data_IF_437369612608
#
_entry.id   IF_437369612608
#
_cell.length_a   1.000
_cell.length_b   1.000
_cell.length_c   1.000
_cell.angle_alpha   90.00
_cell.angle_beta   90.00
_cell.angle_gamma   90.00
#
_symmetry.space_group_name_H-M   'P 1'
#
loop_
_entity.id
_entity.type
_entity.pdbx_description
1 polymer ?
#
# COMPACT_ATOMS: atom_id res chain seq x y z
N UNK A 1 -2.74 53.45 16.70
CA UNK A 1 -2.41 53.42 14.77
C UNK A 1 -1.63 52.43 14.88
N UNK A 2 -0.57 51.66 15.70
CA UNK A 2 -0.06 51.06 16.32
C UNK A 2 -0.27 49.23 15.74
N UNK A 3 -0.89 49.07 16.64
CA UNK A 3 -1.83 47.76 16.82
C UNK A 3 -2.44 47.12 15.39
N UNK A 4 -2.72 47.65 14.51
CA UNK A 4 -3.71 47.86 13.59
C UNK A 4 -2.75 47.02 12.50
N UNK A 5 -1.21 47.84 12.51
CA UNK A 5 -0.26 47.03 11.76
C UNK A 5 0.32 45.59 11.90
N UNK A 6 0.38 44.76 13.25
CA UNK A 6 0.97 43.85 13.71
C UNK A 6 -0.21 42.87 13.10
N UNK A 7 -1.69 42.87 13.47
CA UNK A 7 -2.28 41.79 12.91
C UNK A 7 -2.17 41.44 11.77
N UNK A 8 -1.77 42.74 10.54
CA UNK A 8 -1.40 42.60 8.92
C UNK A 8 -0.51 41.81 8.53
N UNK A 9 0.67 41.74 9.75
CA UNK A 9 1.71 41.16 9.59
C UNK A 9 1.56 39.56 9.95
N UNK A 10 0.96 39.25 10.59
CA UNK A 10 0.61 37.94 11.05
C UNK A 10 -0.27 37.08 10.06
N UNK A 11 -1.16 38.25 9.12
CA UNK A 11 -1.86 37.28 8.21
C UNK A 11 -1.04 37.47 6.79
N UNK A 12 0.14 38.31 7.16
CA UNK A 12 0.84 38.00 5.71
C UNK A 12 2.22 36.79 5.72
N UNK A 13 2.38 36.47 7.47
CA UNK A 13 3.21 35.51 7.46
C UNK A 13 2.62 33.96 7.31
N UNK A 14 1.12 34.42 7.62
CA UNK A 14 0.37 32.72 7.53
C UNK A 14 0.41 32.42 5.68
N UNK A 15 0.07 32.96 5.41
CA UNK A 15 0.23 33.15 3.56
C UNK A 15 1.35 32.57 3.26
N UNK A 16 2.77 32.60 3.69
CA UNK A 16 3.96 32.64 3.07
C UNK A 16 4.42 30.70 3.33
N UNK A 17 3.84 30.73 4.43
CA UNK A 17 4.33 29.13 5.30
C UNK A 17 2.56 27.91 4.92
N UNK A 18 2.14 27.95 3.95
CA UNK A 18 1.71 27.13 3.81
C UNK A 18 2.80 26.62 3.38
N UNK A 19 3.34 25.27 3.57
CA UNK A 19 4.26 24.29 3.58
C UNK A 19 3.90 23.48 2.30
N UNK A 20 4.34 23.29 1.27
CA UNK A 20 4.16 22.36 0.08
C UNK A 20 3.89 20.71 1.10
N UNK A 21 2.77 20.47 1.41
CA UNK A 21 3.20 19.08 2.44
C UNK A 21 3.39 18.68 1.08
N UNK A 22 4.42 17.36 1.10
CA UNK A 22 4.59 15.77 0.10
C UNK A 22 3.69 15.13 1.05
N UNK A 23 2.57 14.66 0.86
CA UNK A 23 1.96 13.65 1.60
C UNK A 23 3.02 12.24 1.76
N UNK A 24 3.24 11.65 2.93
CA UNK A 24 4.19 10.55 2.45
C UNK A 24 3.56 9.32 1.40
N UNK A 25 3.98 9.25 0.36
CA UNK A 25 3.61 8.65 -0.85
C UNK A 25 3.38 6.83 -0.48
N UNK A 26 2.36 6.49 -0.55
CA UNK A 26 1.86 5.10 0.15
C UNK A 26 2.14 4.57 1.32
N UNK A 27 0.83 4.12 1.87
CA UNK A 27 1.05 3.64 2.98
C UNK A 27 1.05 2.34 3.26
N UNK A 28 2.23 1.77 2.16
CA UNK A 28 2.90 0.49 1.67
C UNK A 28 2.13 -0.16 1.42
N UNK A 29 0.78 -0.09 0.85
CA UNK A 29 -0.46 -1.20 0.59
C UNK A 29 -0.16 -0.81 -1.34
N UNK A 30 -0.04 -2.02 -1.91
CA UNK A 30 0.02 -2.16 -3.05
C UNK A 30 -1.84 -2.12 -3.91
N UNK A 31 -1.55 -1.23 -4.17
CA UNK A 31 -3.39 -0.77 -4.79
C UNK A 31 -3.47 -2.05 -5.94
N UNK A 32 -4.31 -2.51 -5.83
CA UNK A 32 -4.70 -3.69 -6.31
C UNK A 32 -4.63 -5.06 -6.58
N UNK A 33 -4.56 -5.97 -6.94
CA UNK A 33 -4.63 -7.30 -7.83
C UNK A 33 -2.71 -7.78 -7.82
N UNK A 34 -2.11 -8.75 -7.46
CA UNK A 34 -1.19 -9.16 -7.99
C UNK A 34 -1.32 -10.08 -9.10
N UNK A 35 -1.52 -9.28 -10.38
CA UNK A 35 -1.43 -9.93 -11.13
C UNK A 35 -1.01 -10.90 -12.10
N UNK A 36 0.59 -11.12 -11.73
CA UNK A 36 1.12 -12.02 -11.82
C UNK A 36 1.63 -13.41 -11.11
N UNK A 37 0.09 -13.58 -10.34
CA UNK A 37 0.87 -14.26 -9.21
C UNK A 37 -0.89 -15.25 -8.90
N UNK A 38 -1.14 -16.51 -8.75
CA UNK A 38 -2.02 -17.22 -8.37
C UNK A 38 -1.60 -18.00 -7.42
N UNK A 39 -2.52 -18.56 -6.38
CA UNK A 39 -2.66 -19.26 -5.25
C UNK A 39 -3.33 -20.65 -5.48
N UNK A 40 -3.01 -21.85 -5.44
CA UNK A 40 -3.58 -22.98 -5.10
C UNK A 40 -3.51 -23.72 -3.40
N UNK A 41 -4.87 -24.07 -3.07
CA UNK A 41 -4.28 -25.27 -1.87
C UNK A 41 -4.00 -26.55 -1.74
N UNK A 42 -2.56 -26.91 -1.30
CA UNK A 42 -2.65 -28.55 -1.22
C UNK A 42 -3.19 -29.34 -0.48
N UNK A 43 -3.56 -30.27 -0.66
CA UNK A 43 -4.10 -31.29 0.10
C UNK A 43 -3.56 -31.08 1.35
N UNK A 44 -2.27 -30.67 1.49
CA UNK A 44 -2.19 -30.70 3.30
C UNK A 44 -2.73 -29.10 3.58
N UNK A 45 -3.54 -28.67 3.29
CA UNK A 45 -4.01 -27.44 3.18
C UNK A 45 -3.35 -26.25 3.00
N UNK A 46 -2.38 -26.35 3.16
CA UNK A 46 -1.30 -25.04 2.77
C UNK A 46 -1.56 -24.45 1.31
N UNK A 47 -1.06 -23.43 1.31
CA UNK A 47 -1.26 -22.58 0.17
C UNK A 47 0.09 -22.18 -0.12
N UNK A 48 0.41 -22.73 -1.73
CA UNK A 48 1.20 -22.44 -2.58
C UNK A 48 1.16 -21.23 -3.87
N UNK A 49 2.15 -20.55 -3.88
CA UNK A 49 2.16 -19.40 -4.94
C UNK A 49 2.32 -20.21 -6.62
N UNK A 50 1.96 -19.46 -7.31
CA UNK A 50 1.95 -20.29 -8.88
C UNK A 50 2.24 -18.85 -9.65
N UNK A 51 3.34 -19.16 -10.45
CA UNK A 51 3.79 -17.89 -11.52
C UNK A 51 2.82 -17.77 -12.05
N UNK A 52 1.92 -17.01 -12.83
CA UNK A 52 1.00 -17.15 -14.01
C UNK A 52 1.65 -16.81 -15.53
N UNK A 53 2.64 -17.07 -15.14
CA UNK A 53 3.42 -16.78 -16.94
C UNK A 53 4.18 -17.99 -17.48
N UNK A 54 5.07 -18.24 -15.94
CA UNK A 54 5.67 -19.86 -16.27
C UNK A 54 4.46 -21.33 -15.68
N UNK A 55 3.90 -20.61 -14.43
CA UNK A 55 2.99 -22.03 -14.12
C UNK A 55 3.83 -22.56 -12.89
N UNK A 56 5.24 -22.21 -12.74
CA UNK A 56 5.96 -22.56 -12.00
C UNK A 56 5.08 -22.47 -10.05
N UNK A 57 5.46 -23.17 -8.99
CA UNK A 57 5.14 -23.29 -7.80
C UNK A 57 6.59 -22.27 -7.19
N UNK A 58 6.27 -21.75 -6.72
CA UNK A 58 7.24 -20.35 -6.18
C UNK A 58 7.38 -20.35 -4.42
N UNK A 59 6.37 -20.66 -3.16
CA UNK A 59 6.57 -19.98 -2.72
C UNK A 59 5.68 -21.00 -1.61
N UNK A 60 5.61 -21.91 -0.53
CA UNK A 60 4.94 -22.21 0.39
C UNK A 60 4.67 -21.84 1.66
N UNK A 61 3.34 -21.52 1.93
CA UNK A 61 2.86 -20.33 2.93
C UNK A 61 3.22 -21.42 4.51
N UNK A 62 3.99 -21.45 5.20
CA UNK A 62 4.22 -21.70 6.54
C UNK A 62 3.63 -21.26 7.29
N UNK A 63 2.98 -20.42 7.81
CA UNK A 63 3.15 -19.76 8.87
C UNK A 63 1.61 -20.01 9.21
N UNK A 64 0.94 -19.79 8.57
CA UNK A 64 -0.74 -20.69 8.65
C UNK A 64 -1.51 -21.11 7.53
N UNK A 65 -2.08 -21.85 7.49
CA UNK A 65 -3.47 -22.34 6.78
C UNK A 65 -4.30 -21.55 6.01
N UNK A 66 -4.09 -20.08 5.82
CA UNK A 66 -4.98 -19.04 5.02
C UNK A 66 -4.35 -18.41 3.66
N UNK A 67 -4.85 -17.82 2.72
CA UNK A 67 -4.09 -17.65 1.64
C UNK A 67 -3.27 -16.54 2.00
N UNK A 68 -2.68 -16.22 0.84
CA UNK A 68 -1.84 -15.17 0.69
C UNK A 68 -2.25 -13.99 0.12
N UNK A 69 -2.27 -13.04 1.27
CA UNK A 69 -2.95 -11.45 0.92
C UNK A 69 -2.47 -11.34 -0.49
N UNK A 70 -4.10 -10.89 -1.24
CA UNK A 70 -3.58 -9.90 -2.30
C UNK A 70 -3.35 -10.87 -3.89
N UNK A 71 -3.07 -12.11 -3.03
CA UNK A 71 -3.01 -13.29 -4.64
C UNK A 71 -4.51 -14.17 -5.08
N UNK A 72 -4.54 -13.46 -6.50
CA UNK A 72 -6.29 -14.57 -7.06
C UNK A 72 -5.90 -16.33 -6.25
N UNK A 73 -7.33 -16.67 -6.02
CA UNK A 73 -7.04 -18.25 -6.08
C UNK A 73 -7.45 -18.90 -7.26
N UNK A 74 -6.60 -20.05 -7.45
CA UNK A 74 -7.27 -20.95 -8.69
C UNK A 74 -8.32 -21.06 -8.16
N UNK A 75 -9.77 -21.46 -9.89
CA UNK A 75 -10.63 -21.89 -8.94
C UNK A 75 -10.46 -24.05 -9.43
#
# INVERSE_FOLDING_TARGET
MLFWHLVKLDKLIRLVIDMATNPPAGDGHRNGAVRQRSQTQTPSGHWVKRDTETGQFLDVKTSNKTPFKGVRKEK
#
